data_IF_773234882815
#
_entry.id   IF_773234882815
#
_cell.length_a   1.000
_cell.length_b   1.000
_cell.length_c   1.000
_cell.angle_alpha   90.00
_cell.angle_beta   90.00
_cell.angle_gamma   90.00
#
_symmetry.space_group_name_H-M   'P 1'
#
loop_
_entity.id
_entity.type
_entity.pdbx_description
1 polymer ?
#
# COMPACT_ATOMS: atom_id res chain seq x y z
N UNK A 1 -19.19 40.30 10.82
CA UNK A 1 -18.29 39.75 9.53
C UNK A 1 -17.81 38.41 9.37
N UNK A 2 -18.83 37.53 9.08
CA UNK A 2 -18.35 36.10 9.02
C UNK A 2 -17.74 35.35 7.66
N UNK A 3 -16.76 35.23 7.74
CA UNK A 3 -16.16 34.41 6.80
C UNK A 3 -17.05 32.77 6.08
N UNK A 4 -17.21 33.08 4.60
CA UNK A 4 -17.86 31.81 4.10
C UNK A 4 -17.76 30.83 4.17
N UNK A 5 -18.51 29.76 4.58
CA UNK A 5 -18.90 27.79 4.33
C UNK A 5 -19.13 27.99 2.81
N UNK A 6 -18.87 26.89 2.75
CA UNK A 6 -18.69 26.30 1.44
C UNK A 6 -20.13 25.55 1.48
N UNK A 7 -20.80 25.54 0.20
CA UNK A 7 -21.93 24.83 0.28
C UNK A 7 -21.97 23.33 0.20
N UNK A 8 -23.48 22.58 1.08
CA UNK A 8 -23.42 21.25 0.90
C UNK A 8 -23.75 21.33 -0.32
N UNK A 9 -23.60 20.20 -0.56
CA UNK A 9 -23.74 19.67 -2.28
C UNK A 9 -25.08 18.22 -1.53
N UNK A 10 -25.88 18.26 -1.72
CA UNK A 10 -26.45 16.64 -1.00
C UNK A 10 -26.77 15.94 -2.55
N UNK A 11 -26.20 14.68 -2.71
CA UNK A 11 -26.10 13.63 -3.03
C UNK A 11 -26.73 12.78 -2.55
N UNK A 12 -28.07 13.23 -2.29
CA UNK A 12 -28.89 11.96 -2.22
C UNK A 12 -29.46 11.02 -3.43
N UNK A 13 -28.87 10.34 -4.08
CA UNK A 13 -29.37 9.27 -4.68
C UNK A 13 -29.55 7.74 -4.84
N UNK A 14 -30.20 7.30 -4.55
CA UNK A 14 -29.92 6.02 -4.08
C UNK A 14 -29.96 4.89 -4.99
N UNK A 15 -29.39 3.77 -4.59
CA UNK A 15 -29.26 2.12 -5.58
C UNK A 15 -30.88 1.93 -5.12
N UNK A 16 -31.64 2.03 -5.18
CA UNK A 16 -33.16 1.36 -5.05
C UNK A 16 -33.19 0.46 -6.81
N UNK A 17 -32.67 -0.26 -6.82
CA UNK A 17 -32.94 -1.30 -7.62
C UNK A 17 -32.58 -2.68 -7.39
N UNK A 18 -34.01 -3.59 -7.58
CA UNK A 18 -33.90 -4.99 -7.29
C UNK A 18 -32.70 -5.79 -7.31
N UNK A 19 -31.45 -6.22 -6.93
CA UNK A 19 -30.76 -6.55 -7.74
C UNK A 19 -30.99 -8.10 -8.08
N UNK A 20 -30.47 -8.60 -9.15
CA UNK A 20 -30.41 -10.24 -9.57
C UNK A 20 -29.95 -11.14 -8.56
N UNK A 21 -30.09 -12.32 -8.25
CA UNK A 21 -29.58 -13.69 -7.57
C UNK A 21 -28.18 -13.45 -7.95
N UNK A 22 -27.49 -13.26 -8.80
CA UNK A 22 -26.12 -13.36 -9.07
C UNK A 22 -25.10 -12.60 -8.21
N UNK A 23 -25.69 -11.49 -7.28
CA UNK A 23 -24.59 -10.53 -7.05
C UNK A 23 -23.73 -11.46 -5.92
N UNK A 24 -25.32 -11.88 -4.83
CA UNK A 24 -24.55 -13.00 -3.67
C UNK A 24 -23.22 -13.88 -3.77
N UNK A 25 -23.00 -13.84 -4.48
CA UNK A 25 -21.70 -15.05 -5.27
C UNK A 25 -20.62 -13.92 -5.63
N UNK A 26 -20.43 -13.21 -5.74
CA UNK A 26 -19.62 -12.13 -5.99
C UNK A 26 -18.27 -12.30 -5.20
N UNK A 27 -17.36 -11.82 -5.19
CA UNK A 27 -15.91 -11.92 -4.41
C UNK A 27 -16.41 -11.14 -3.33
N UNK A 28 -16.62 -10.08 -3.86
CA UNK A 28 -16.44 -8.42 -2.75
C UNK A 28 -18.19 -9.28 -1.51
N UNK A 29 -19.06 -9.87 -2.20
CA UNK A 29 -19.90 -10.06 -1.17
C UNK A 29 -19.77 -11.28 -0.33
N UNK A 30 -18.54 -12.38 -0.76
CA UNK A 30 -18.51 -13.28 0.04
C UNK A 30 -17.66 -12.81 0.93
N UNK A 31 -16.39 -12.22 0.13
CA UNK A 31 -15.29 -11.34 1.51
C UNK A 31 -16.23 -10.74 2.92
N UNK A 32 -16.83 -10.08 2.69
CA UNK A 32 -17.75 -9.18 3.43
C UNK A 32 -18.77 -10.14 4.23
N UNK A 33 -19.33 -11.39 3.76
CA UNK A 33 -19.53 -11.93 4.31
C UNK A 33 -19.19 -12.99 5.60
N UNK A 34 -17.70 -13.36 4.87
CA UNK A 34 -16.80 -14.19 6.00
C UNK A 34 -16.46 -12.81 7.11
N UNK A 35 -15.50 -11.76 6.69
CA UNK A 35 -15.85 -10.82 7.65
C UNK A 35 -16.71 -10.58 8.88
N UNK A 36 -17.84 -10.95 7.85
CA UNK A 36 -18.96 -10.89 9.18
C UNK A 36 -19.33 -11.91 10.18
N UNK A 37 -19.20 -13.08 9.60
CA UNK A 37 -19.12 -14.62 10.40
C UNK A 37 -17.98 -15.03 11.19
N UNK A 38 -17.11 -15.00 10.84
CA UNK A 38 -15.64 -15.22 10.85
C UNK A 38 -14.73 -14.33 11.49
N UNK A 39 -14.85 -13.04 11.50
CA UNK A 39 -14.41 -12.06 12.25
C UNK A 39 -14.98 -11.06 13.10
N UNK A 40 -16.13 -10.63 12.94
CA UNK A 40 -17.11 -10.02 13.49
C UNK A 40 -17.81 -10.43 14.74
N UNK A 41 -17.98 -11.11 14.90
CA UNK A 41 -18.72 -12.20 15.51
C UNK A 41 -17.40 -12.82 16.35
N UNK A 42 -16.25 -13.57 16.02
CA UNK A 42 -15.94 -14.54 16.77
C UNK A 42 -14.57 -13.28 17.51
N UNK A 43 -14.34 -12.63 16.97
CA UNK A 43 -13.15 -11.46 17.95
C UNK A 43 -14.14 -10.32 18.62
N UNK A 44 -15.38 -10.76 18.14
CA UNK A 44 -16.22 -9.44 18.85
C UNK A 44 -15.73 -7.90 18.49
N UNK A 45 -15.63 -7.92 17.45
CA UNK A 45 -15.34 -6.23 16.33
C UNK A 45 -16.23 -5.68 15.99
N UNK A 46 -15.73 -4.63 15.39
CA UNK A 46 -16.00 -3.94 14.12
C UNK A 46 -15.04 -3.84 12.94
N UNK A 47 -15.70 -4.07 11.76
CA UNK A 47 -14.69 -3.83 10.91
C UNK A 47 -15.10 -2.26 10.10
N UNK A 48 -14.06 -1.44 10.16
CA UNK A 48 -14.53 0.06 9.58
C UNK A 48 -13.86 0.05 8.27
N UNK A 49 -12.36 -0.76 7.49
CA UNK A 49 -12.42 -0.50 6.30
C UNK A 49 -11.85 -2.09 5.86
N UNK A 50 -11.81 -2.50 4.71
CA UNK A 50 -11.48 -3.63 3.99
C UNK A 50 -10.72 -3.63 2.36
N UNK A 51 -10.28 -3.76 1.71
CA UNK A 51 -9.03 -3.96 1.04
C UNK A 51 -8.37 -5.10 0.27
N UNK A 52 -8.15 -5.15 -0.70
CA UNK A 52 -7.07 -5.95 -1.52
C UNK A 52 -5.72 -5.59 -1.09
N UNK A 53 -4.89 -6.42 -1.20
CA UNK A 53 -3.60 -6.14 -0.99
C UNK A 53 -2.35 -6.65 -1.45
N UNK A 54 -3.20 -7.45 -2.55
CA UNK A 54 -2.25 -8.69 -2.96
C UNK A 54 -1.83 -8.49 -4.53
N UNK A 55 -1.36 -9.84 -5.47
CA UNK A 55 -1.47 -9.88 -6.59
C UNK A 55 -2.29 -8.94 -7.58
N UNK A 56 -4.17 -8.86 -6.98
CA UNK A 56 -4.91 -8.45 -7.74
C UNK A 56 -4.70 -6.55 -8.04
N UNK A 57 -4.09 -5.97 -6.35
CA UNK A 57 -4.52 -4.70 -6.55
C UNK A 57 -3.07 -4.79 -7.25
N UNK A 58 -1.62 -5.41 -7.44
CA UNK A 58 -0.83 -5.06 -7.79
C UNK A 58 -0.78 -5.23 -9.65
N UNK A 59 -2.35 -5.49 -9.89
CA UNK A 59 -2.35 -5.70 -11.02
C UNK A 59 -1.32 -6.87 -11.98
N UNK A 60 -1.01 -7.68 -11.17
CA UNK A 60 0.25 -9.17 -11.24
C UNK A 60 -0.72 -10.42 -11.60
N UNK A 61 -2.26 -10.33 -11.29
CA UNK A 61 -2.84 -11.39 -11.25
C UNK A 61 -3.23 -11.99 -13.06
N UNK A 62 -3.91 -13.57 -12.77
CA UNK A 62 -4.65 -13.62 -13.80
C UNK A 62 -5.88 -12.71 -14.21
N UNK A 63 -5.89 -12.22 -15.52
CA UNK A 63 -6.88 -11.63 -15.63
C UNK A 63 -8.09 -11.85 -16.72
N UNK A 64 -7.60 -13.45 -17.34
CA UNK A 64 -8.15 -14.14 -18.34
C UNK A 64 -8.89 -15.41 -17.33
N UNK A 65 -8.38 -16.04 -16.25
CA UNK A 65 -8.94 -16.44 -15.07
C UNK A 65 -9.04 -15.86 -14.06
N UNK A 66 -10.63 -14.79 -14.28
CA UNK A 66 -10.94 -13.81 -13.20
C UNK A 66 -11.06 -14.26 -11.70
N UNK A 67 -10.68 -15.95 -11.42
CA UNK A 67 -11.16 -16.70 -10.55
C UNK A 67 -10.27 -17.68 -10.18
N UNK A 68 -9.07 -17.65 -9.82
CA UNK A 68 -7.97 -18.58 -9.71
C UNK A 68 -6.27 -17.82 -8.23
N UNK A 69 -6.73 -16.46 -8.51
CA UNK A 69 -5.69 -15.97 -7.88
C UNK A 69 -5.87 -16.35 -6.41
N UNK A 70 -5.25 -16.26 -5.22
CA UNK A 70 -5.57 -16.10 -3.84
C UNK A 70 -6.02 -14.45 -3.28
N UNK A 71 -7.21 -14.67 -2.58
CA UNK A 71 -7.43 -12.66 -1.83
C UNK A 71 -6.09 -12.64 -0.52
N UNK A 72 -5.38 -11.93 -0.99
CA UNK A 72 -4.92 -11.07 0.19
C UNK A 72 -5.84 -9.68 0.73
N UNK A 73 -6.57 -10.33 1.72
CA UNK A 73 -7.76 -8.94 2.41
C UNK A 73 -7.30 -8.77 3.82
N UNK A 74 -7.11 -7.37 3.41
CA UNK A 74 -6.57 -6.85 4.74
C UNK A 74 -7.70 -5.42 5.17
N UNK A 75 -7.46 -5.62 6.66
CA UNK A 75 -9.05 -4.66 7.01
C UNK A 75 -8.29 -3.80 8.24
N UNK A 76 -9.13 -2.68 8.52
CA UNK A 76 -9.11 -2.32 9.98
C UNK A 76 -10.23 -2.27 10.91
N UNK A 77 -9.72 -2.90 12.25
CA UNK A 77 -11.40 -3.16 12.88
C UNK A 77 -10.96 -2.01 14.55
N UNK A 78 -12.06 -2.18 15.37
CA UNK A 78 -12.11 -1.68 16.05
C UNK A 78 -12.79 -2.34 17.73
N UNK A 79 -12.39 -2.78 18.56
CA UNK A 79 -13.04 -3.17 19.71
C UNK A 79 -14.23 -2.86 20.04
N UNK A 80 -14.90 -2.90 21.06
CA UNK A 80 -15.68 -2.35 22.08
C UNK A 80 -15.26 -1.67 23.14
N UNK A 81 -15.92 -0.85 23.50
CA UNK A 81 -15.15 0.74 24.20
C UNK A 81 -14.41 -0.40 26.04
N UNK A 82 -15.16 -1.72 26.34
CA UNK A 82 -14.88 -2.23 27.54
C UNK A 82 -13.64 -3.19 27.45
N UNK A 83 -13.05 -3.52 26.22
CA UNK A 83 -11.55 -4.34 25.60
C UNK A 83 -10.99 -3.37 26.05
N UNK A 84 -10.90 -1.68 25.61
CA UNK A 84 -9.76 -1.10 25.84
C UNK A 84 -9.63 -0.01 27.40
N UNK A 85 -10.61 -0.69 28.26
CA UNK A 85 -10.40 -0.37 29.66
C UNK A 85 -9.73 -1.53 30.61
N UNK A 86 -9.91 -2.57 30.00
CA UNK A 86 -8.71 -3.94 31.00
C UNK A 86 -7.59 -3.50 31.11
N UNK A 87 -6.99 -3.70 32.06
CA UNK A 87 -5.71 -3.49 32.68
C UNK A 87 -5.13 -4.74 32.30
N UNK A 88 -4.51 -5.12 30.89
CA UNK A 88 -3.84 -6.37 31.08
C UNK A 88 -2.29 -5.64 30.13
N UNK A 89 -1.21 -6.62 30.72
CA UNK A 89 -0.28 -6.67 29.87
C UNK A 89 0.28 -6.25 28.49
N UNK A 90 -0.46 -7.28 27.53
CA UNK A 90 -0.58 -7.64 26.54
C UNK A 90 -2.10 -7.64 25.44
N UNK A 91 -1.66 -7.28 24.47
CA UNK A 91 -3.08 -6.87 23.66
C UNK A 91 -2.40 -7.47 22.25
N UNK A 92 -3.03 -8.25 21.78
CA UNK A 92 -3.03 -8.30 20.12
C UNK A 92 -4.06 -7.67 19.13
N UNK A 93 -2.82 -6.75 18.28
CA UNK A 93 -3.45 -5.99 17.45
C UNK A 93 -3.80 -5.97 16.37
N UNK A 94 -3.58 -7.33 15.91
CA UNK A 94 -3.53 -8.10 14.53
C UNK A 94 -4.30 -9.29 14.24
N UNK A 95 -5.52 -9.40 13.81
CA UNK A 95 -6.09 -10.35 13.56
C UNK A 95 -5.26 -11.00 12.25
N UNK A 96 -5.46 -12.41 12.07
CA UNK A 96 -4.90 -13.20 11.53
C UNK A 96 -5.54 -14.33 11.05
N UNK A 97 -6.18 -14.95 9.48
CA UNK A 97 -7.35 -15.90 9.52
C UNK A 97 -6.84 -16.32 7.83
N UNK A 98 -7.13 -17.36 7.54
CA UNK A 98 -6.85 -18.30 5.94
C UNK A 98 -8.26 -18.99 6.01
N UNK A 99 -9.28 -18.80 4.66
CA UNK A 99 -10.70 -19.75 4.39
C UNK A 99 -10.23 -20.27 3.04
N UNK A 100 -10.74 -20.81 2.87
CA UNK A 100 -11.33 -22.16 1.74
C UNK A 100 -12.07 -22.11 1.75
N UNK A 101 -12.56 -21.18 0.28
CA UNK A 101 -13.95 -20.87 -0.23
C UNK A 101 -14.42 -21.14 -1.86
N UNK A 102 -15.03 -22.06 -2.02
CA UNK A 102 -15.75 -21.91 -3.24
C UNK A 102 -16.57 -20.80 -3.49
N UNK A 103 -16.19 -20.71 -4.49
CA UNK A 103 -16.58 -18.99 -5.20
C UNK A 103 -17.37 -19.72 -6.61
N UNK A 104 -18.72 -19.80 -6.60
CA UNK A 104 -19.53 -20.37 -7.62
C UNK A 104 -19.21 -19.16 -8.98
N UNK A 105 -18.63 -20.00 -10.10
CA UNK A 105 -18.32 -19.38 -11.22
C UNK A 105 -17.01 -19.58 -11.27
N UNK A 106 -16.05 -20.20 -10.67
CA UNK A 106 -14.51 -20.45 -10.77
C UNK A 106 -14.43 -21.48 -11.43
N UNK A 107 -13.49 -21.51 -11.99
CA UNK A 107 -12.54 -22.93 -12.46
C UNK A 107 -12.12 -23.86 -11.67
N UNK A 108 -11.99 -23.57 -10.64
CA UNK A 108 -11.11 -23.87 -8.91
C UNK A 108 -12.61 -24.51 -8.10
N UNK A 109 -12.30 -25.46 -7.45
CA UNK A 109 -13.31 -26.09 -6.37
C UNK A 109 -13.09 -25.04 -5.10
N UNK A 110 -11.91 -24.36 -5.02
CA UNK A 110 -11.73 -24.13 -3.90
C UNK A 110 -10.38 -22.72 -3.87
N UNK A 111 -10.41 -21.79 -3.33
CA UNK A 111 -9.43 -20.53 -3.31
C UNK A 111 -9.57 -20.07 -1.71
N UNK A 112 -8.16 -19.76 -1.17
CA UNK A 112 -7.69 -19.00 -0.08
C UNK A 112 -8.00 -18.03 -0.06
N UNK A 113 -8.60 -17.01 1.15
CA UNK A 113 -8.34 -15.66 1.42
C UNK A 113 -7.91 -15.58 2.44
N UNK A 114 -6.82 -15.18 2.17
CA UNK A 114 -5.87 -15.10 3.72
C UNK A 114 -6.35 -13.11 4.09
N UNK A 115 -6.77 -13.39 5.29
CA UNK A 115 -7.50 -11.95 5.94
C UNK A 115 -6.25 -11.91 6.66
N UNK A 116 -5.69 -10.63 7.16
CA UNK A 116 -5.13 -9.90 7.95
C UNK A 116 -5.31 -8.64 8.25
N UNK A 117 -5.93 -8.19 9.46
CA UNK A 117 -6.67 -6.97 10.52
C UNK A 117 -5.13 -6.61 11.51
N UNK A 118 -5.67 -5.41 11.05
CA UNK A 118 -5.32 -4.02 12.47
C UNK A 118 -6.13 -3.20 13.18
N UNK A 119 -5.88 -3.60 14.43
CA UNK A 119 -6.85 -2.81 15.36
C UNK A 119 -6.04 -1.11 14.81
N UNK A 120 -7.37 -0.37 15.08
CA UNK A 120 -7.12 1.10 15.16
C UNK A 120 -6.27 1.49 15.81
N UNK A 121 -5.36 1.53 16.94
CA UNK A 121 -4.27 1.88 17.57
C UNK A 121 -3.10 1.47 16.96
N UNK A 122 -3.16 0.44 16.21
CA UNK A 122 -1.89 -0.38 15.42
C UNK A 122 -2.03 0.63 14.11
N UNK A 123 -3.10 0.60 13.22
CA UNK A 123 -3.58 1.30 12.28
C UNK A 123 -2.60 2.77 12.11
N UNK A 124 -3.53 3.43 13.09
CA UNK A 124 -2.97 4.88 13.68
C UNK A 124 -1.54 4.86 13.89
N UNK A 125 -1.32 4.40 15.11
CA UNK A 125 0.09 3.88 15.15
C UNK A 125 1.08 3.95 13.79
N UNK A 126 1.23 3.00 13.19
CA UNK A 126 1.68 2.94 11.33
C UNK A 126 1.69 4.45 10.62
N UNK A 127 0.09 4.81 10.55
CA UNK A 127 0.51 6.23 9.85
C UNK A 127 0.84 7.04 10.45
N UNK A 128 1.13 7.10 11.93
CA UNK A 128 2.20 8.44 12.31
C UNK A 128 3.60 7.84 12.25
N UNK A 129 3.59 6.83 12.04
CA UNK A 129 5.28 6.05 11.80
C UNK A 129 5.90 6.23 9.74
N UNK A 130 4.59 6.50 9.37
CA UNK A 130 5.04 5.86 7.83
C UNK A 130 4.97 4.57 7.33
N UNK A 131 4.82 3.48 8.16
CA UNK A 131 4.65 2.47 7.60
C UNK A 131 4.13 2.20 6.33
N UNK A 132 5.43 1.17 5.54
CA UNK A 132 4.40 1.02 4.21
C UNK A 132 3.32 0.53 4.07
N UNK A 133 3.26 -0.76 4.72
CA UNK A 133 1.97 -1.67 5.12
C UNK A 133 0.74 -0.45 4.78
N UNK A 134 0.60 0.18 5.78
CA UNK A 134 -0.53 1.01 5.84
C UNK A 134 -0.71 1.88 4.63
N UNK A 135 0.72 2.59 4.02
CA UNK A 135 0.08 3.25 2.90
C UNK A 135 -0.44 2.37 1.96
N UNK A 136 0.41 1.15 1.50
CA UNK A 136 -0.57 -0.01 0.62
C UNK A 136 -1.67 0.18 0.80
N UNK A 137 -2.31 -0.04 1.93
CA UNK A 137 -3.55 -0.28 1.95
C UNK A 137 -4.55 0.83 1.75
N UNK A 138 -4.13 1.91 2.33
CA UNK A 138 -5.06 3.50 2.11
C UNK A 138 -4.80 4.38 1.26
N UNK A 139 -3.67 4.43 0.10
CA UNK A 139 -3.34 5.37 -0.79
C UNK A 139 -3.08 4.40 -1.64
N UNK A 140 -2.39 3.20 -1.78
CA UNK A 140 -1.85 2.97 -3.24
C UNK A 140 -3.09 1.68 -3.63
N UNK A 141 -3.39 0.74 -3.32
CA UNK A 141 -4.59 -0.35 -3.81
C UNK A 141 -5.84 0.59 -4.27
N UNK A 142 -6.77 0.31 -5.68
CA UNK A 142 -7.42 0.94 -5.64
C UNK A 142 -8.94 -0.07 -5.81
N UNK A 143 -8.51 -1.25 -4.82
CA UNK A 143 -9.94 -1.98 -4.83
C UNK A 143 -10.17 -2.42 -3.42
N UNK A 144 -11.39 -1.61 -3.08
CA UNK A 144 -11.68 -1.42 -1.80
C UNK A 144 -12.90 -2.09 -1.38
N UNK A 145 -13.04 -3.08 -0.83
CA UNK A 145 -14.21 -4.10 -0.72
C UNK A 145 -15.19 -3.61 0.41
N UNK A 146 -15.06 -2.49 0.98
CA UNK A 146 -16.18 -1.52 2.24
C UNK A 146 -15.30 -0.70 2.85
N UNK A 147 -15.94 0.43 3.21
CA UNK A 147 -15.82 1.22 4.29
C UNK A 147 -16.77 1.37 4.88
N UNK A 148 -16.69 1.88 6.30
CA UNK A 148 -17.71 2.46 6.68
C UNK A 148 -18.50 3.49 7.05
N UNK A 149 -17.58 4.96 6.37
CA UNK A 149 -17.68 6.09 6.16
C UNK A 149 -17.34 6.70 5.36
N UNK A 150 -16.97 7.20 4.29
CA UNK A 150 -16.69 7.99 3.16
C UNK A 150 -15.50 9.38 3.90
N UNK A 151 -15.85 10.06 5.01
CA UNK A 151 -15.43 10.84 5.60
C UNK A 151 -14.14 10.99 6.50
N UNK A 152 -14.34 9.56 6.79
CA UNK A 152 -13.22 8.72 7.52
C UNK A 152 -12.15 8.01 6.96
N UNK A 153 -12.60 8.02 5.91
CA UNK A 153 -11.58 6.88 4.07
C UNK A 153 -10.25 8.34 4.50
N UNK A 154 -11.58 9.45 3.43
CA UNK A 154 -10.63 10.71 3.18
C UNK A 154 -9.61 11.31 4.51
N UNK A 155 -10.15 10.82 5.47
CA UNK A 155 -9.18 12.04 7.36
C UNK A 155 -8.02 10.78 7.10
N UNK A 156 -8.10 9.64 6.88
CA UNK A 156 -7.01 8.61 7.26
C UNK A 156 -5.95 9.06 5.83
N UNK A 157 -6.40 9.30 4.68
CA UNK A 157 -5.66 9.56 3.17
C UNK A 157 -5.50 11.08 3.46
N UNK A 158 -5.98 12.29 4.16
CA UNK A 158 -5.28 13.18 4.44
C UNK A 158 -3.78 13.14 5.47
N UNK A 159 -4.27 12.13 6.38
CA UNK A 159 -3.34 12.04 7.87
C UNK A 159 -1.92 11.53 7.09
N UNK A 160 -1.97 10.23 6.16
CA UNK A 160 -1.34 10.35 4.93
C UNK A 160 -0.47 10.93 4.39
N UNK A 161 -0.93 11.66 3.41
CA UNK A 161 -0.31 12.47 2.31
C UNK A 161 0.13 13.54 2.60
N UNK A 162 -0.37 14.39 3.90
CA UNK A 162 -0.60 15.79 4.36
C UNK A 162 0.35 15.63 5.48
N UNK A 163 0.68 15.14 6.42
CA UNK A 163 1.09 14.98 7.61
C UNK A 163 2.45 14.11 7.87
N UNK A 164 2.01 13.05 7.69
CA UNK A 164 2.94 11.56 8.95
C UNK A 164 3.45 10.95 7.26
N UNK A 165 3.24 11.42 5.92
CA UNK A 165 4.27 11.00 4.87
C UNK A 165 5.58 11.07 5.12
N UNK A 166 6.56 10.01 4.79
CA UNK A 166 7.92 9.89 5.07
C UNK A 166 9.08 9.32 4.36
N UNK A 167 9.10 9.61 3.49
CA UNK A 167 9.88 8.68 2.05
C UNK A 167 10.91 7.63 2.72
N UNK A 168 11.92 8.70 3.83
CA UNK A 168 13.02 8.10 4.64
C UNK A 168 12.89 6.93 5.34
N UNK A 169 11.64 6.44 5.80
CA UNK A 169 10.75 5.59 6.37
C UNK A 169 10.75 4.44 5.32
N UNK A 170 9.91 4.56 4.69
CA UNK A 170 9.48 4.23 3.81
C UNK A 170 10.55 3.55 2.85
N UNK A 171 11.51 4.06 2.34
CA UNK A 171 12.71 3.94 1.89
C UNK A 171 13.81 2.61 2.70
N UNK A 172 13.51 3.01 3.91
CA UNK A 172 14.39 2.20 4.67
C UNK A 172 13.53 0.85 5.01
N UNK A 173 12.90 0.94 4.80
CA UNK A 173 11.51 -0.50 4.87
C UNK A 173 11.60 -1.42 4.05
N UNK A 174 11.47 -0.49 2.58
CA UNK A 174 11.20 -1.36 1.04
C UNK A 174 12.49 -1.82 0.72
N UNK A 175 14.28 -1.51 1.13
CA UNK A 175 15.45 -1.59 1.40
C UNK A 175 15.78 -3.15 1.90
N UNK A 176 14.75 -3.23 3.12
CA UNK A 176 14.76 -4.11 4.25
C UNK A 176 14.22 -5.29 3.63
N UNK A 177 12.62 -5.06 3.32
CA UNK A 177 12.15 -6.14 2.44
C UNK A 177 12.35 -6.82 1.23
N UNK A 178 13.13 -5.96 0.55
CA UNK A 178 14.13 -6.25 -1.09
C UNK A 178 14.75 -7.25 -0.40
N UNK A 179 16.08 -6.86 0.78
CA UNK A 179 17.25 -7.82 1.33
C UNK A 179 17.12 -9.00 1.86
N UNK A 180 15.39 -8.92 2.63
CA UNK A 180 15.22 -10.22 3.42
C UNK A 180 14.66 -11.32 2.49
N UNK A 181 14.17 -10.81 1.62
CA UNK A 181 13.19 -11.36 0.03
C UNK A 181 14.42 -12.19 -0.40
N UNK A 182 15.35 -11.26 -0.35
CA UNK A 182 16.77 -12.45 -1.55
C UNK A 182 17.16 -12.79 -0.72
N UNK A 183 17.68 -12.61 0.66
CA UNK A 183 18.51 -13.58 1.05
C UNK A 183 17.72 -15.28 1.27
N UNK A 184 16.53 -14.71 1.74
CA UNK A 184 15.44 -15.80 2.14
C UNK A 184 14.94 -16.55 1.51
N UNK A 185 14.92 -16.24 -0.18
CA UNK A 185 14.29 -17.00 -0.88
C UNK A 185 15.28 -17.01 -2.12
N UNK A 186 16.22 -16.77 -2.53
CA UNK A 186 16.89 -16.39 -3.94
C UNK A 186 18.24 -17.00 -3.12
N UNK A 187 19.20 -15.96 -2.10
CA UNK A 187 20.70 -16.44 -2.49
C UNK A 187 21.20 -18.08 -1.67
N UNK A 188 21.95 -18.65 -2.34
CA UNK A 188 22.78 -19.34 -2.03
C UNK A 188 21.57 -20.57 -2.38
N UNK A 189 20.68 -20.39 -3.30
CA UNK A 189 19.82 -21.85 -4.11
C UNK A 189 19.58 -22.17 -5.16
N UNK A 190 19.85 -22.67 -5.76
CA UNK A 190 19.97 -23.50 -6.83
C UNK A 190 18.58 -23.53 -7.10
N UNK A 191 17.68 -23.91 -6.84
CA UNK A 191 16.52 -23.34 -7.62
C UNK A 191 15.43 -22.61 -6.73
N UNK A 192 14.63 -21.47 -7.39
CA UNK A 192 14.07 -20.32 -6.55
C UNK A 192 12.35 -20.59 -6.92
N UNK A 193 11.58 -19.81 -6.04
CA UNK A 193 10.29 -19.20 -6.35
C UNK A 193 10.59 -18.08 -7.50
N UNK A 194 10.61 -17.92 -8.82
CA UNK A 194 10.76 -16.84 -9.50
C UNK A 194 9.81 -15.77 -9.12
N UNK A 195 8.50 -16.11 -8.86
CA UNK A 195 7.74 -14.84 -8.62
C UNK A 195 8.03 -13.81 -7.33
N UNK A 196 9.52 -14.25 -7.09
CA UNK A 196 9.89 -13.64 -5.74
C UNK A 196 11.10 -12.46 -6.35
N UNK A 197 11.31 -12.80 -7.46
CA UNK A 197 11.58 -11.31 -8.81
C UNK A 197 11.27 -10.24 -8.77
N UNK A 198 10.20 -10.78 -8.62
CA UNK A 198 8.61 -9.56 -8.97
C UNK A 198 8.49 -8.45 -7.54
N UNK A 199 8.38 -9.37 -6.33
CA UNK A 199 8.50 -8.61 -4.86
C UNK A 199 9.54 -8.01 -4.75
N UNK A 200 10.53 -8.74 -5.21
CA UNK A 200 11.79 -7.81 -4.55
C UNK A 200 11.61 -6.52 -6.31
N UNK A 201 11.97 -6.86 -6.81
CA UNK A 201 11.99 -5.48 -7.69
C UNK A 201 11.05 -4.50 -7.66
N UNK A 202 9.95 -4.98 -7.59
CA UNK A 202 8.29 -3.81 -6.78
C UNK A 202 8.95 -3.08 -5.96
N UNK A 203 9.94 -3.27 -4.93
CA UNK A 203 10.35 -2.71 -4.19
C UNK A 203 11.34 -1.89 -4.26
N UNK A 204 12.55 -1.89 -5.14
CA UNK A 204 13.33 -1.60 -5.58
C UNK A 204 13.27 -0.23 -6.29
N UNK A 205 12.29 -0.57 -7.44
CA UNK A 205 11.65 0.04 -8.73
C UNK A 205 10.51 1.14 -7.86
N UNK A 206 9.74 1.03 -6.64
CA UNK A 206 9.17 1.60 -5.87
C UNK A 206 10.30 2.76 -5.56
N UNK A 207 11.35 2.64 -4.68
CA UNK A 207 12.45 3.19 -4.13
C UNK A 207 13.19 4.04 -5.37
N UNK A 208 13.36 4.03 -6.67
CA UNK A 208 14.00 3.89 -7.70
C UNK A 208 13.36 5.56 -8.26
N UNK A 209 11.63 4.84 -8.48
CA UNK A 209 10.85 6.01 -8.66
C UNK A 209 10.72 7.33 -7.95
N UNK A 210 10.52 7.00 -6.80
CA UNK A 210 10.44 8.12 -5.31
C UNK A 210 12.42 9.14 -5.20
N UNK A 211 13.06 8.14 -5.47
CA UNK A 211 14.30 8.89 -5.86
C UNK A 211 14.78 10.02 -6.71
N UNK A 212 13.76 9.32 -8.02
CA UNK A 212 14.27 10.45 -9.81
C UNK A 212 12.75 11.02 -9.07
N UNK A 213 11.71 11.32 -8.73
CA UNK A 213 11.12 11.94 -8.23
C UNK A 213 11.66 13.21 -7.17
N UNK A 214 12.26 12.63 -6.23
CA UNK A 214 12.75 13.64 -5.55
C UNK A 214 14.02 14.34 -6.38
N UNK A 215 14.20 13.78 -7.27
CA UNK A 215 15.51 14.59 -7.57
C UNK A 215 14.95 15.66 -8.65
N UNK A 216 13.99 14.96 -9.37
CA UNK A 216 13.61 16.35 -10.29
C UNK A 216 12.78 17.41 -10.03
N UNK A 217 11.86 17.30 -8.22
CA UNK A 217 11.29 18.39 -7.86
C UNK A 217 12.64 19.58 -7.10
N UNK A 218 13.07 18.60 -6.75
CA UNK A 218 14.52 19.41 -6.03
C UNK A 218 15.27 20.69 -7.00
N UNK A 219 14.80 20.31 -8.39
CA UNK A 219 15.60 21.26 -9.82
C UNK A 219 14.74 22.06 -10.04
N UNK A 220 13.42 21.70 -9.96
CA UNK A 220 12.01 23.07 -9.92
C UNK A 220 12.40 23.88 -8.71
N UNK A 221 12.50 23.34 -7.57
CA UNK A 221 12.90 24.25 -6.62
C UNK A 221 13.57 25.18 -6.83
N UNK A 222 14.46 24.36 -7.58
CA UNK A 222 15.65 25.56 -7.61
C UNK A 222 15.72 26.50 -8.51
N UNK A 223 14.80 26.19 -8.91
CA UNK A 223 15.10 27.44 -10.46
C UNK A 223 14.02 28.19 -9.91
N UNK A 224 12.97 28.50 -9.09
CA UNK A 224 12.11 29.52 -8.73
C UNK A 224 12.68 30.11 -7.77
N UNK A 225 12.63 31.28 -7.70
CA UNK A 225 13.17 32.66 -6.94
C UNK A 225 12.46 32.23 -5.70
N UNK A 226 11.41 31.45 -5.10
CA UNK A 226 10.81 31.59 -3.94
C UNK A 226 11.03 30.23 -3.53
N UNK A 227 12.02 30.77 -2.77
CA UNK A 227 12.46 29.18 -1.68
C UNK A 227 12.51 30.25 -0.54
N UNK A 228 11.10 30.44 -0.01
CA UNK A 228 10.70 30.54 0.94
C UNK A 228 10.26 29.25 2.26
N UNK A 229 11.40 28.32 2.88
CA UNK A 229 11.27 27.34 3.81
C UNK A 229 10.35 26.36 4.11
N UNK A 230 10.86 25.78 2.66
CA UNK A 230 10.72 24.31 2.98
C UNK A 230 12.05 23.40 2.83
N UNK A 231 12.20 22.91 4.01
CA UNK A 231 13.38 22.05 4.29
C UNK A 231 12.86 20.30 3.64
N UNK A 232 12.02 20.12 3.13
CA UNK A 232 11.36 18.85 2.56
C UNK A 232 11.05 18.78 0.81
N UNK A 233 11.28 17.94 0.49
CA UNK A 233 11.09 17.16 -1.25
C UNK A 233 9.92 16.89 -0.64
N UNK A 234 8.87 17.58 -1.68
CA UNK A 234 7.48 16.33 -2.11
C UNK A 234 7.53 15.43 -2.91
N UNK A 235 7.17 14.10 -2.79
CA UNK A 235 7.61 12.55 -3.45
C UNK A 235 6.58 12.34 -4.04
N UNK A 236 6.10 12.28 -5.47
CA UNK A 236 5.04 11.47 -5.60
C UNK A 236 4.93 9.67 -5.34
N UNK A 237 3.61 9.21 -5.03
CA UNK A 237 3.85 8.12 -4.32
C UNK A 237 3.48 7.65 -5.56
N UNK A 238 4.42 6.33 -5.81
CA UNK A 238 4.57 5.52 -6.98
C UNK A 238 3.46 4.21 -7.06
N UNK A 239 3.07 4.04 -8.24
CA UNK A 239 1.56 3.17 -8.25
C UNK A 239 2.17 2.13 -7.82
N UNK A 240 0.91 1.45 -7.79
CA UNK A 240 0.97 0.03 -7.06
C UNK A 240 1.35 -1.16 -8.00
N UNK A 241 0.26 -1.03 -9.43
CA UNK A 241 0.39 -1.83 -10.44
C UNK A 241 1.84 -1.54 -11.05
N UNK A 242 1.95 -3.06 -11.19
CA UNK A 242 3.19 -2.90 -11.36
C UNK A 242 4.40 -2.79 -12.72
N UNK A 243 2.89 -2.85 -14.16
CA UNK A 243 3.55 -2.12 -15.35
C UNK A 243 3.33 -0.80 -15.34
N UNK A 244 2.70 0.02 -14.73
CA UNK A 244 2.91 1.54 -14.51
C UNK A 244 3.42 2.13 -13.52
N UNK A 245 4.44 1.07 -12.66
CA UNK A 245 5.44 1.63 -12.07
C UNK A 245 6.70 1.31 -13.03
N UNK A 246 6.96 0.15 -13.48
CA UNK A 246 8.02 0.13 -14.70
C UNK A 246 7.70 1.59 -15.59
N UNK A 247 6.90 1.80 -15.74
CA UNK A 247 6.56 3.05 -17.19
C UNK A 247 6.80 4.16 -16.94
N UNK A 248 6.36 4.47 -15.52
CA UNK A 248 6.90 5.62 -14.56
C UNK A 248 8.52 5.63 -14.29
N UNK A 249 9.04 4.32 -13.98
CA UNK A 249 10.47 4.50 -13.66
C UNK A 249 11.03 5.07 -14.92
N UNK A 250 10.72 4.33 -16.24
CA UNK A 250 11.31 4.63 -17.50
C UNK A 250 11.68 6.06 -18.09
N UNK A 251 10.24 6.47 -17.87
CA UNK A 251 10.26 8.00 -18.23
C UNK A 251 10.84 8.89 -17.02
N UNK A 252 10.80 8.47 -15.97
CA UNK A 252 11.58 9.81 -15.26
C UNK A 252 13.22 9.19 -15.31
N UNK A 253 13.89 8.12 -15.90
CA UNK A 253 15.04 7.90 -16.06
C UNK A 253 15.77 8.50 -17.11
N UNK A 254 14.45 8.17 -18.27
CA UNK A 254 14.75 9.48 -19.65
C UNK A 254 14.69 11.26 -19.24
N UNK A 255 13.93 11.29 -18.62
CA UNK A 255 14.66 12.38 -18.21
C UNK A 255 15.52 12.97 -17.22
N UNK A 256 16.10 12.06 -16.12
CA UNK A 256 16.96 12.09 -15.40
C UNK A 256 18.39 12.19 -16.58
N UNK A 257 18.07 11.31 -17.54
CA UNK A 257 19.21 11.64 -18.30
C UNK A 257 19.17 12.78 -19.25
N UNK A 258 18.74 13.57 -19.48
CA UNK A 258 18.38 14.67 -20.18
C UNK A 258 18.15 16.09 -19.16
N UNK A 259 19.12 15.48 -17.92
CA UNK A 259 19.51 16.59 -16.90
C UNK A 259 20.97 17.28 -17.30
N UNK A 260 21.32 18.14 -16.47
CA UNK A 260 23.08 18.19 -17.18
C UNK A 260 23.92 17.45 -16.00
N UNK A 261 25.11 17.66 -16.31
CA UNK A 261 26.45 16.82 -15.88
C UNK A 261 26.31 17.15 -14.42
N UNK A 262 26.25 18.67 -13.93
CA UNK A 262 26.36 19.18 -12.70
C UNK A 262 25.44 18.57 -11.99
N UNK A 263 24.06 18.14 -12.35
CA UNK A 263 22.87 17.51 -11.62
C UNK A 263 23.00 16.17 -11.54
N UNK A 264 23.89 15.15 -12.53
CA UNK A 264 24.06 13.86 -12.02
C UNK A 264 25.39 13.71 -11.37
N UNK A 265 26.29 14.34 -11.13
CA UNK A 265 27.38 14.13 -10.30
C UNK A 265 26.86 14.35 -8.77
N UNK A 266 25.93 15.31 -8.95
CA UNK A 266 25.31 15.33 -7.30
C UNK A 266 24.68 13.94 -6.63
N UNK A 267 24.49 12.94 -7.62
CA UNK A 267 23.53 11.81 -7.58
C UNK A 267 24.15 10.88 -8.63
N UNK A 268 25.34 10.35 -8.30
CA UNK A 268 26.01 9.18 -9.00
C UNK A 268 25.16 8.34 -9.13
N UNK A 269 24.30 8.00 -10.38
CA UNK A 269 23.86 6.58 -10.99
C UNK A 269 25.29 6.04 -11.56
N UNK A 270 25.35 4.82 -10.72
CA UNK A 270 25.81 4.01 -11.77
C UNK A 270 25.81 3.06 -13.15
N UNK A 271 26.33 3.58 -14.02
CA UNK A 271 26.57 3.14 -15.63
C UNK A 271 26.35 1.92 -15.46
N UNK A 272 26.36 0.84 -15.00
CA UNK A 272 26.03 -0.82 -15.15
C UNK A 272 24.67 -0.71 -14.35
N UNK A 273 24.56 -0.04 -14.01
CA UNK A 273 22.57 0.13 -13.72
C UNK A 273 21.96 -0.28 -15.58
N UNK A 274 22.11 0.72 -15.95
CA UNK A 274 21.56 0.80 -17.67
C UNK A 274 22.32 -0.12 -18.40
N UNK A 275 23.24 -0.50 -18.26
CA UNK A 275 23.80 -2.01 -19.54
C UNK A 275 23.20 -2.85 -19.61
N UNK A 276 23.08 -3.26 -18.47
CA UNK A 276 21.66 -4.48 -17.90
C UNK A 276 20.59 -4.24 -18.08
N UNK A 277 20.03 -3.11 -17.69
CA UNK A 277 18.31 -3.35 -17.56
C UNK A 277 17.82 -3.23 -18.54
N UNK A 278 18.07 -3.48 -19.81
CA UNK A 278 17.41 -3.92 -20.99
C UNK A 278 16.77 -4.96 -21.07
N UNK A 279 17.79 -6.28 -20.76
CA UNK A 279 17.29 -7.66 -20.39
C UNK A 279 17.24 -7.95 -19.31
N UNK A 280 17.30 -7.26 -18.05
CA UNK A 280 16.61 -7.46 -16.84
C UNK A 280 15.06 -7.11 -16.91
N UNK A 281 14.76 -5.95 -17.24
CA UNK A 281 13.36 -5.53 -17.54
C UNK A 281 13.44 -6.68 -18.54
N UNK A 282 13.13 -6.67 -19.63
CA UNK A 282 12.38 -8.52 -20.23
C UNK A 282 11.99 -9.26 -19.65
N UNK A 283 13.26 -9.93 -18.83
CA UNK A 283 13.09 -11.34 -18.02
C UNK A 283 11.89 -10.89 -17.09
N UNK A 284 11.92 -9.60 -16.40
CA UNK A 284 10.85 -8.98 -15.49
C UNK A 284 9.46 -8.99 -15.98
N UNK A 285 9.45 -8.61 -17.42
CA UNK A 285 8.10 -8.46 -17.86
C UNK A 285 7.71 -10.17 -18.24
N UNK A 286 8.50 -11.19 -19.00
CA UNK A 286 8.57 -12.34 -19.24
C UNK A 286 7.59 -13.19 -17.75
N UNK A 287 8.37 -12.82 -16.72
CA UNK A 287 7.74 -13.64 -15.14
C UNK A 287 6.55 -12.49 -14.72
N UNK A 288 5.84 -11.11 -15.32
CA UNK A 288 4.80 -10.68 -14.92
C UNK A 288 4.16 -11.08 -15.73
N UNK A 289 4.29 -11.29 -16.60
CA UNK A 289 3.57 -11.82 -18.35
C UNK A 289 2.55 -13.22 -17.91
N UNK A 290 3.82 -14.38 -17.28
CA UNK A 290 3.40 -15.62 -16.98
C UNK A 290 2.68 -15.64 -15.28
N UNK A 291 2.89 -14.47 -14.68
CA UNK A 291 2.29 -14.37 -13.23
C UNK A 291 0.82 -13.68 -13.92
N UNK A 292 0.36 -13.02 -14.62
CA UNK A 292 -0.73 -12.63 -15.70
C UNK A 292 -1.78 -14.07 -15.99
N UNK A 293 -1.08 -15.23 -16.17
CA UNK A 293 -1.76 -15.97 -17.34
C UNK A 293 -1.80 -17.70 -16.38
N UNK A 294 -0.79 -17.65 -15.22
CA UNK A 294 -1.31 -18.83 -14.21
C UNK A 294 -1.04 -18.04 -13.08
N UNK A 295 -1.95 -18.82 -12.28
CA UNK A 295 -2.35 -18.42 -10.92
C UNK A 295 -1.50 -20.00 -10.00
N UNK A 296 -1.27 -19.48 -8.59
CA UNK A 296 -1.39 -20.55 -8.27
C UNK A 296 0.76 -20.81 -7.60
N UNK A 297 0.77 -21.99 -6.90
CA UNK A 297 2.13 -21.89 -7.33
C UNK A 297 3.37 -22.18 -7.84
N UNK A 298 4.27 -21.30 -8.14
CA UNK A 298 5.01 -22.12 -9.00
C UNK A 298 5.72 -22.38 -8.59
N UNK A 299 6.87 -23.66 -9.33
CA UNK A 299 7.60 -24.39 -9.46
C UNK A 299 9.11 -24.12 -9.64
N UNK A 300 10.47 -24.77 -8.16
CA UNK A 300 11.26 -23.74 -8.25
C UNK A 300 11.96 -23.58 -9.65
N UNK A 301 12.67 -23.02 -9.81
CA UNK A 301 13.44 -22.96 -11.33
C UNK A 301 14.84 -22.25 -10.76
N UNK A 302 15.71 -22.34 -11.76
CA UNK A 302 16.70 -21.95 -11.89
C UNK A 302 17.24 -20.18 -11.72
N UNK A 303 17.97 -19.75 -10.99
CA UNK A 303 17.70 -18.30 -10.69
C UNK A 303 18.33 -18.07 -12.18
N UNK A 304 17.99 -16.54 -12.46
CA UNK A 304 17.87 -15.70 -13.42
C UNK A 304 19.09 -14.68 -13.16
N UNK A 305 20.14 -14.62 -13.35
CA UNK A 305 21.41 -14.41 -13.30
C UNK A 305 21.34 -12.55 -13.61
N UNK A 306 20.75 -12.38 -14.96
CA UNK A 306 20.37 -10.91 -15.05
C UNK A 306 20.06 -10.46 -13.93
N UNK A 307 18.72 -11.04 -13.87
CA UNK A 307 18.12 -10.26 -12.55
C UNK A 307 18.60 -10.28 -11.25
N UNK A 308 19.44 -11.20 -10.99
CA UNK A 308 20.31 -11.07 -9.31
C UNK A 308 21.38 -10.46 -9.02
N UNK A 309 21.70 -9.50 -10.94
CA UNK A 309 23.25 -8.80 -11.04
C UNK A 309 22.15 -7.51 -10.64
N UNK A 310 20.93 -7.42 -11.48
CA UNK A 310 20.54 -6.07 -11.61
C UNK A 310 20.10 -5.55 -10.03
N UNK A 311 18.86 -6.57 -9.31
CA UNK A 311 18.85 -6.33 -7.98
C UNK A 311 20.14 -6.14 -6.86
N UNK A 312 21.39 -6.51 -6.98
CA UNK A 312 22.39 -6.08 -6.69
C UNK A 312 22.51 -4.58 -6.88
N UNK A 313 22.93 -4.13 -8.06
CA UNK A 313 23.19 -3.35 -8.35
C UNK A 313 21.60 -2.09 -7.94
N UNK A 314 21.04 -1.95 -8.50
CA UNK A 314 19.79 -1.56 -7.80
C UNK A 314 19.84 -0.83 -6.06
N UNK A 315 19.64 -2.28 -5.80
CA UNK A 315 19.92 -2.00 -4.07
C UNK A 315 21.10 -1.12 -3.65
N UNK A 316 22.49 -1.44 -4.01
CA UNK A 316 23.53 -0.35 -4.09
C UNK A 316 23.34 0.92 -4.23
N UNK A 317 22.63 1.24 -5.34
CA UNK A 317 22.77 2.82 -5.45
C UNK A 317 22.01 3.05 -4.69
N UNK A 318 20.22 2.57 -4.44
CA UNK A 318 19.18 3.21 -3.53
C UNK A 318 19.76 3.25 -2.27
N UNK A 319 20.59 2.37 -1.96
CA UNK A 319 21.04 2.73 -0.65
C UNK A 319 21.78 3.77 -0.25
N UNK A 320 22.99 3.79 -1.04
CA UNK A 320 23.40 5.36 -1.35
C UNK A 320 22.44 6.72 -0.91
N UNK A 321 21.40 6.60 -1.79
CA UNK A 321 20.88 7.59 -1.76
C UNK A 321 19.97 7.63 -0.22
N UNK A 322 19.50 6.14 0.23
CA UNK A 322 18.92 6.52 1.35
C UNK A 322 20.21 6.92 2.90
N UNK A 323 21.07 6.65 2.57
CA UNK A 323 22.36 7.45 3.63
C UNK A 323 22.69 8.68 3.18
N UNK A 324 23.20 9.03 2.08
CA UNK A 324 23.60 10.39 1.59
C UNK A 324 22.96 11.40 1.51
N UNK A 325 21.59 11.21 0.80
CA UNK A 325 20.23 12.43 0.71
C UNK A 325 19.36 12.21 2.31
N UNK A 326 18.33 11.22 2.21
CA UNK A 326 17.21 10.99 2.71
C UNK A 326 17.62 11.21 4.21
N UNK A 327 18.87 10.48 4.50
CA UNK A 327 19.31 10.62 5.90
C UNK A 327 19.33 12.17 6.74
N UNK A 328 19.90 12.84 5.96
CA UNK A 328 19.87 14.27 6.55
C UNK A 328 18.79 15.17 6.28
N UNK A 329 17.56 14.86 5.48
CA UNK A 329 16.78 15.58 5.57
C UNK A 329 15.08 15.44 7.13
N UNK A 330 14.87 16.42 6.68
CA UNK A 330 14.03 16.51 8.21
C UNK A 330 12.60 16.28 7.46
N UNK A 331 11.74 15.51 8.37
CA UNK A 331 10.43 15.16 8.00
C UNK A 331 9.31 16.86 7.78
N UNK A 332 8.50 16.34 7.28
CA UNK A 332 7.12 17.18 7.05
C UNK A 332 7.12 17.46 8.31
N UNK A 333 6.45 17.07 9.33
CA UNK A 333 5.97 17.22 10.05
C UNK A 333 7.04 17.97 11.39
N UNK A 334 8.51 17.80 11.33
CA UNK A 334 9.00 18.42 12.16
C UNK A 334 9.09 20.21 11.40
N UNK A 335 8.97 20.41 10.31
CA UNK A 335 8.97 21.81 9.99
C UNK A 335 7.52 22.75 10.20
N UNK A 336 6.70 21.79 10.20
CA UNK A 336 5.20 22.76 11.63
C UNK A 336 5.38 23.13 12.64
N UNK A 337 4.76 23.93 12.97
CA UNK A 337 4.57 24.77 14.51
C UNK A 337 3.94 23.64 15.70
N UNK A 338 4.59 24.00 16.44
CA UNK A 338 4.17 22.83 18.11
C UNK A 338 2.76 23.22 17.71
N UNK A 339 1.60 23.87 17.93
CA UNK A 339 0.31 24.06 17.97
C UNK A 339 0.18 23.12 16.98
N UNK A 340 0.29 23.69 15.67
CA UNK A 340 -0.28 22.57 14.40
C UNK A 340 -0.03 21.17 15.09
N UNK A 341 0.66 20.86 15.45
CA UNK A 341 1.79 19.37 15.86
C UNK A 341 0.29 18.42 16.94
N UNK A 342 0.35 19.94 17.99
CA UNK A 342 -1.00 19.62 18.45
C UNK A 342 -2.60 19.43 18.57
N UNK A 343 -2.64 20.48 17.37
CA UNK A 343 -3.71 20.10 16.83
C UNK A 343 -3.94 18.86 15.66
N UNK A 344 -3.54 18.54 15.31
CA UNK A 344 -3.14 17.22 14.16
C UNK A 344 -3.23 16.27 15.41
N UNK A 345 -2.59 15.94 16.59
CA UNK A 345 -2.87 15.02 17.49
C UNK A 345 -4.12 15.03 17.65
N UNK A 346 -4.58 16.05 18.38
CA UNK A 346 -6.07 15.95 18.65
C UNK A 346 -6.55 15.47 17.56
N UNK A 347 -6.55 16.01 16.54
CA UNK A 347 -7.78 15.42 15.33
C UNK A 347 -7.52 13.94 15.07
N UNK A 348 -6.41 13.11 15.34
CA UNK A 348 -5.86 11.84 15.04
C UNK A 348 -6.40 10.74 16.33
N UNK A 349 -6.45 11.61 17.83
CA UNK A 349 -7.19 11.10 19.02
C UNK A 349 -8.47 10.85 18.87
N UNK A 350 -9.44 12.21 18.31
CA UNK A 350 -10.54 12.16 17.91
C UNK A 350 -11.20 10.89 17.12
N UNK A 351 -10.42 11.06 16.21
CA UNK A 351 -10.43 9.61 15.46
C UNK A 351 -10.79 8.07 15.95
N UNK A 352 -9.72 7.90 17.20
CA UNK A 352 -9.86 6.99 17.39
C UNK A 352 -10.86 6.57 18.54
N UNK A 353 -11.28 7.75 19.33
CA UNK A 353 -12.30 8.40 20.08
C UNK A 353 -13.66 7.99 19.28
N UNK A 354 -13.68 8.30 18.39
CA UNK A 354 -15.40 8.31 17.84
C UNK A 354 -15.85 7.01 17.11
N UNK A 355 -14.51 6.17 16.65
CA UNK A 355 -14.74 4.89 16.36
C UNK A 355 -14.85 4.01 17.44
N UNK A 356 -14.25 4.24 18.82
CA UNK A 356 -14.22 3.63 19.52
C UNK A 356 -16.01 3.57 20.53
N UNK A 357 -15.97 5.26 20.74
CA UNK A 357 -17.61 5.64 21.32
C UNK A 357 -18.38 4.94 20.49
N UNK A 358 -18.57 5.45 19.10
CA UNK A 358 -19.40 4.05 17.74
C UNK A 358 -19.67 3.56 17.74
N UNK A 359 -19.09 1.86 18.55
CA UNK A 359 -18.68 1.16 18.00
C UNK A 359 -20.13 0.43 17.71
N UNK A 360 -21.39 0.45 18.56
CA UNK A 360 -22.68 0.53 18.05
C UNK A 360 -23.77 1.19 17.66
N UNK A 361 -23.30 2.35 17.37
CA UNK A 361 -24.09 3.67 17.01
C UNK A 361 -23.76 4.01 15.48
N UNK A 362 -22.53 3.88 15.47
CA UNK A 362 -21.60 4.55 13.77
C UNK A 362 -21.32 3.79 13.31
N UNK A 363 -20.85 2.45 13.85
CA UNK A 363 -20.27 1.42 12.83
C UNK A 363 -21.49 0.47 12.70
N UNK A 364 -22.06 0.20 11.37
CA UNK A 364 -22.90 -1.02 10.97
C UNK A 364 -22.41 -2.18 11.24
N UNK A 365 -23.03 -3.01 11.95
CA UNK A 365 -22.74 -4.51 11.62
C UNK A 365 -22.16 -4.92 10.16
N UNK A 366 -21.28 -5.61 9.56
CA UNK A 366 -21.47 -6.24 8.76
C UNK A 366 -22.37 -7.04 8.02
N UNK A 367 -22.88 -7.77 8.86
CA UNK A 367 -24.35 -8.52 8.86
C UNK A 367 -25.41 -7.81 7.92
N UNK A 368 -25.61 -6.71 8.70
CA UNK A 368 -26.52 -5.60 8.24
C UNK A 368 -26.20 -4.95 6.68
N UNK A 369 -25.02 -4.54 6.28
CA UNK A 369 -24.19 -3.80 5.45
C UNK A 369 -24.90 -4.96 4.15
N UNK A 370 -24.40 -6.04 4.22
CA UNK A 370 -25.08 -7.91 3.43
C UNK A 370 -26.79 -7.77 3.60
N UNK A 371 -27.60 -6.96 4.41
CA UNK A 371 -28.97 -7.10 4.26
C UNK A 371 -29.60 -5.95 3.33
N UNK A 372 -28.75 -4.63 3.28
CA UNK A 372 -28.73 -4.05 2.89
C UNK A 372 -28.09 -3.58 1.70
N UNK A 373 -26.98 -4.67 1.17
CA UNK A 373 -26.47 -4.58 -0.24
C UNK A 373 -27.39 -4.48 -1.64
N UNK A 374 -27.60 -3.63 -2.22
CA UNK A 374 -28.34 -3.60 -3.13
C UNK A 374 -28.70 -4.55 -4.14
#
# INVERSE_FOLDING_TARGET
MLPHQPSLISDHQGYNTVVPNSLHNSPKHKIISLLSSEIEKEFNVRVLFVCDAGSRAMNIHDQSEKDSSDYDVRFVYVHPLEWYLRVVDEVELEIRKKVMVNLKGMNQEETEIDFVGYELRKTLSYTKKSNPTVMEWFIQTDIIYYCYRDSWLKEMKEFWSHYFFNIRTIVYHYLNVAKDNYVDYLRNKLEVNRKKYIYILRCLLWIEHARLSHFLNSIKLKNTDEIKTSSYVEVEIPPFKVDELIDQVLEKQQAFLQTSDAIKSKYPVTVNIFEKQGEALSELQILISRKKQSSGQWDKETRIEVLDDWIFFLRTDLKVFADKVLSNEKRRIDGISLDEQVQLQKRFDSMFYQAVTGFDTLIPKLSTVLENYP
#
